data_IF_221784563569
#
_entry.id   IF_221784563569
#
_cell.length_a   1.000
_cell.length_b   1.000
_cell.length_c   1.000
_cell.angle_alpha   90.00
_cell.angle_beta   90.00
_cell.angle_gamma   90.00
#
_symmetry.space_group_name_H-M   'P 1'
#
loop_
_entity.id
_entity.type
_entity.pdbx_description
1 polymer ?
#
# COMPACT_ATOMS: atom_id res chain seq x y z
N UNK A 1 -72.85 13.81 41.82
CA UNK A 1 -72.21 15.05 41.41
C UNK A 1 -71.36 14.65 40.12
N UNK A 2 -70.89 14.92 39.06
CA UNK A 2 -70.47 14.66 38.03
C UNK A 2 -69.56 13.94 37.55
N UNK A 3 -69.68 12.61 36.22
CA UNK A 3 -69.02 12.87 35.11
C UNK A 3 -67.74 12.92 34.63
N UNK A 4 -67.01 12.25 34.42
CA UNK A 4 -66.57 11.70 32.53
C UNK A 4 -65.48 10.73 33.08
N UNK A 5 -65.65 9.39 32.48
CA UNK A 5 -65.28 8.88 30.76
C UNK A 5 -64.09 8.80 30.21
N UNK A 6 -63.45 7.81 29.74
CA UNK A 6 -62.68 7.14 29.25
C UNK A 6 -61.83 7.60 28.15
N UNK A 7 -60.67 8.26 28.14
CA UNK A 7 -59.92 8.78 27.07
C UNK A 7 -58.73 8.00 26.75
N UNK A 8 -58.47 6.55 26.30
CA UNK A 8 -57.10 6.13 25.56
C UNK A 8 -56.38 7.34 25.29
N UNK A 9 -54.65 7.60 25.08
CA UNK A 9 -53.66 7.74 24.79
C UNK A 9 -52.86 6.76 25.28
N UNK A 10 -52.80 5.72 24.08
CA UNK A 10 -51.69 5.10 23.57
C UNK A 10 -50.16 6.09 23.16
N UNK A 11 -49.00 6.08 24.08
CA UNK A 11 -47.93 6.98 24.00
C UNK A 11 -47.18 5.99 23.03
N UNK A 12 -47.77 6.06 21.83
CA UNK A 12 -46.91 5.62 20.79
C UNK A 12 -45.73 6.32 21.22
N UNK A 13 -44.23 5.07 21.98
CA UNK A 13 -43.12 5.69 21.32
C UNK A 13 -42.82 5.45 20.26
N UNK A 14 -42.98 6.58 19.29
CA UNK A 14 -42.32 6.66 18.11
C UNK A 14 -40.69 6.27 18.34
N UNK A 15 -40.05 5.51 18.68
CA UNK A 15 -38.47 4.98 18.55
C UNK A 15 -38.48 5.56 17.23
N UNK A 16 -38.09 6.87 16.76
CA UNK A 16 -37.51 6.99 16.17
C UNK A 16 -35.80 5.96 15.30
N UNK A 17 -36.02 5.58 14.93
CA UNK A 17 -35.03 4.95 14.59
C UNK A 17 -34.08 5.57 13.88
N UNK A 18 -32.63 6.19 14.96
CA UNK A 18 -31.58 6.39 14.12
C UNK A 18 -30.54 5.97 13.21
N UNK A 19 -31.04 5.87 11.91
CA UNK A 19 -30.86 4.84 11.25
C UNK A 19 -28.66 5.76 10.77
N UNK A 20 -28.31 5.05 12.33
CA UNK A 20 -26.48 5.28 12.39
C UNK A 20 -26.46 4.59 10.76
N UNK A 21 -25.99 5.97 10.18
CA UNK A 21 -25.37 5.95 8.95
C UNK A 21 -23.97 5.17 9.51
N UNK A 22 -23.54 3.74 8.95
CA UNK A 22 -22.46 2.93 9.68
C UNK A 22 -21.82 4.28 8.36
N UNK A 23 -21.27 4.82 8.75
CA UNK A 23 -19.69 5.43 7.59
C UNK A 23 -19.10 4.44 7.82
N UNK A 24 -19.22 3.25 6.81
CA UNK A 24 -18.31 2.35 6.51
C UNK A 24 -16.77 2.74 6.75
N UNK A 25 -16.25 2.46 7.85
CA UNK A 25 -14.71 3.37 7.99
C UNK A 25 -14.38 2.99 6.23
N UNK A 26 -13.45 3.48 6.07
CA UNK A 26 -12.92 2.76 4.46
C UNK A 26 -11.86 2.35 4.80
N UNK A 27 -11.69 1.19 4.87
CA UNK A 27 -10.77 0.43 5.26
C UNK A 27 -9.54 0.66 5.15
N UNK A 28 -8.50 1.19 6.11
CA UNK A 28 -7.38 1.70 5.51
C UNK A 28 -6.51 0.37 5.77
N UNK A 29 -5.79 0.04 4.19
CA UNK A 29 -5.27 -0.93 3.87
C UNK A 29 -3.48 -0.52 4.47
N UNK A 30 -2.54 -1.55 4.70
CA UNK A 30 -1.52 -1.39 5.49
C UNK A 30 -0.92 -2.49 4.19
N UNK A 31 0.50 -2.16 4.08
CA UNK A 31 1.40 -2.54 3.18
C UNK A 31 3.00 -2.98 4.22
N UNK A 32 3.34 -4.13 4.43
CA UNK A 32 4.28 -4.17 5.10
C UNK A 32 5.44 -4.76 4.20
N UNK A 33 6.49 -4.16 4.59
CA UNK A 33 8.34 -4.95 3.77
C UNK A 33 8.85 -5.38 5.13
N UNK A 34 9.39 -6.87 4.45
CA UNK A 34 10.13 -7.41 4.96
C UNK A 34 11.53 -7.38 4.47
N UNK A 35 12.48 -7.08 4.95
CA UNK A 35 13.68 -7.29 3.79
C UNK A 35 15.07 -7.79 5.09
N UNK A 36 15.25 -8.78 4.37
CA UNK A 36 16.12 -10.00 5.18
C UNK A 36 17.46 -10.31 3.62
N UNK A 37 18.58 -10.72 4.38
CA UNK A 37 19.84 -10.91 3.61
C UNK A 37 19.58 -12.38 3.20
N UNK A 38 19.38 -12.88 1.63
CA UNK A 38 18.83 -14.06 1.03
C UNK A 38 19.76 -15.72 1.89
N UNK A 39 21.48 -15.31 1.83
CA UNK A 39 21.89 -16.02 2.47
C UNK A 39 21.58 -16.35 4.00
N UNK A 40 21.49 -15.56 4.70
CA UNK A 40 21.57 -15.96 6.44
C UNK A 40 20.36 -15.65 7.06
N UNK A 41 19.42 -14.98 6.07
CA UNK A 41 18.00 -14.38 6.66
C UNK A 41 17.73 -13.49 7.81
N UNK A 42 18.74 -12.93 8.16
CA UNK A 42 18.80 -11.71 8.45
C UNK A 42 18.50 -10.62 8.21
N UNK A 43 18.09 -9.73 9.65
CA UNK A 43 17.17 -8.42 8.97
C UNK A 43 18.27 -7.06 8.56
N UNK A 44 17.61 -6.73 7.56
CA UNK A 44 18.52 -5.52 6.84
C UNK A 44 17.96 -4.44 7.45
N UNK A 45 18.91 -3.67 8.13
CA UNK A 45 18.82 -2.13 7.95
C UNK A 45 19.11 -1.25 7.60
N UNK A 46 19.25 -0.39 7.14
CA UNK A 46 18.54 1.03 6.40
C UNK A 46 18.78 1.05 4.82
N UNK A 47 17.49 0.24 4.23
CA UNK A 47 17.44 0.74 3.07
C UNK A 47 16.30 1.50 2.82
N UNK A 48 15.89 2.83 2.52
CA UNK A 48 14.66 3.35 2.25
C UNK A 48 14.23 3.40 1.05
N UNK A 49 12.69 2.84 1.51
CA UNK A 49 11.87 3.06 0.22
C UNK A 49 11.27 3.93 0.37
N UNK A 50 10.58 4.28 -1.05
CA UNK A 50 9.59 5.56 -1.34
C UNK A 50 7.98 5.10 -2.00
N UNK A 51 7.23 5.05 -1.09
CA UNK A 51 5.81 4.88 -1.94
C UNK A 51 5.35 5.37 -2.72
N UNK A 52 4.42 5.55 -3.57
CA UNK A 52 4.24 6.40 -4.69
C UNK A 52 2.57 5.69 -4.96
N UNK A 53 1.53 6.52 -4.74
CA UNK A 53 -0.45 6.47 -5.08
C UNK A 53 0.13 6.70 -6.44
N UNK A 54 0.01 5.63 -7.50
CA UNK A 54 0.03 5.21 -8.61
C UNK A 54 -1.45 5.81 -9.54
N UNK A 55 -2.41 5.09 -8.97
CA UNK A 55 -3.50 5.22 -9.50
C UNK A 55 -4.67 5.10 -8.24
N UNK A 56 -5.72 5.42 -8.45
CA UNK A 56 -6.96 4.98 -7.59
C UNK A 56 -7.77 3.81 -8.17
N UNK A 57 -8.86 3.34 -7.52
CA UNK A 57 -9.91 2.43 -7.91
C UNK A 57 -10.60 3.47 -8.48
N UNK A 58 -11.17 3.06 -9.44
CA UNK A 58 -12.50 3.51 -9.91
C UNK A 58 -13.90 2.82 -10.23
N UNK A 59 -14.73 2.93 -11.36
CA UNK A 59 -16.00 2.18 -11.13
C UNK A 59 -15.71 0.80 -12.69
N UNK A 60 -14.66 0.87 -13.16
CA UNK A 60 -14.07 0.37 -14.44
C UNK A 60 -12.81 -0.51 -14.37
N UNK A 61 -11.97 -0.27 -13.16
CA UNK A 61 -10.65 -0.71 -13.20
C UNK A 61 -9.53 0.46 -12.32
N UNK A 62 -8.36 0.52 -12.79
CA UNK A 62 -7.62 2.01 -11.64
C UNK A 62 -7.50 3.22 -13.20
N UNK A 63 -7.50 4.21 -12.47
CA UNK A 63 -7.51 6.06 -12.85
C UNK A 63 -6.21 5.83 -12.24
N UNK A 64 -5.66 6.74 -13.14
CA UNK A 64 -4.53 7.09 -12.80
C UNK A 64 -4.84 8.43 -12.21
N UNK A 65 -3.71 9.08 -11.48
CA UNK A 65 -3.60 10.28 -10.70
C UNK A 65 -2.66 11.06 -11.40
N UNK A 66 -3.31 12.36 -11.10
CA UNK A 66 -2.13 13.69 -11.82
C UNK A 66 -1.20 13.33 -12.36
N UNK A 67 0.06 13.08 -11.05
CA UNK A 67 1.29 12.50 -11.48
C UNK A 67 1.57 11.52 -13.05
N UNK A 68 0.47 10.34 -12.79
CA UNK A 68 0.74 9.67 -13.91
C UNK A 68 -0.56 9.29 -15.08
N UNK A 69 -1.13 10.11 -15.02
CA UNK A 69 -2.02 10.18 -16.62
C UNK A 69 -1.56 10.26 -18.04
N UNK A 70 -0.48 10.93 -18.42
CA UNK A 70 0.22 10.82 -19.13
C UNK A 70 1.16 9.78 -19.54
N UNK A 71 0.85 8.30 -18.58
CA UNK A 71 1.65 7.19 -19.17
C UNK A 71 0.41 5.93 -20.08
N UNK A 72 0.98 5.98 -21.24
CA UNK A 72 -0.05 5.22 -22.15
C UNK A 72 -0.02 3.61 -21.79
N UNK A 73 0.29 2.85 -20.55
CA UNK A 73 -0.10 1.66 -20.00
C UNK A 73 -1.38 1.19 -19.26
N UNK A 74 -1.85 0.05 -19.09
CA UNK A 74 -2.85 -0.49 -18.67
C UNK A 74 -1.91 -1.05 -17.46
N UNK A 75 -2.65 -0.68 -16.13
CA UNK A 75 -2.87 -1.48 -15.07
C UNK A 75 -3.56 -2.87 -14.94
N UNK A 76 -2.92 -3.89 -14.75
CA UNK A 76 -3.52 -5.27 -14.28
C UNK A 76 -3.01 -5.73 -13.43
N UNK A 77 -3.55 -6.77 -12.16
CA UNK A 77 -2.69 -7.64 -10.99
C UNK A 77 -2.50 -8.63 -11.53
N UNK A 78 -2.97 -9.36 -13.00
CA UNK A 78 -2.85 -10.56 -13.09
C UNK A 78 -1.36 -10.50 -14.39
N UNK A 79 -0.72 -9.90 -14.95
CA UNK A 79 0.42 -10.03 -15.69
C UNK A 79 1.59 -9.39 -15.01
N UNK A 80 2.28 -10.03 -14.36
CA UNK A 80 3.55 -10.00 -13.32
C UNK A 80 4.69 -9.21 -14.28
N UNK A 81 5.13 -9.89 -15.60
CA UNK A 81 6.19 -9.32 -16.08
C UNK A 81 5.78 -8.21 -16.79
N UNK A 82 4.55 -7.69 -17.24
CA UNK A 82 4.14 -6.36 -17.48
C UNK A 82 4.41 -5.52 -16.27
N UNK A 83 3.63 -5.91 -15.27
CA UNK A 83 4.09 -4.95 -13.96
C UNK A 83 5.17 -5.06 -13.77
N UNK A 84 6.29 -5.33 -13.90
CA UNK A 84 7.81 -5.70 -13.85
C UNK A 84 7.85 -4.33 -14.56
N UNK A 85 7.81 -4.60 -16.10
CA UNK A 85 8.17 -3.33 -16.94
C UNK A 85 7.24 -2.19 -17.00
N UNK A 86 6.49 -1.87 -16.13
CA UNK A 86 5.70 -0.74 -16.43
C UNK A 86 6.00 -0.09 -15.09
N UNK A 87 6.52 -1.02 -13.54
CA UNK A 87 6.95 -0.16 -12.68
C UNK A 87 8.68 0.54 -12.57
N UNK A 88 9.53 -0.26 -13.82
CA UNK A 88 10.25 0.63 -14.15
C UNK A 88 10.00 1.69 -14.43
N UNK A 89 8.87 1.77 -15.73
CA UNK A 89 8.43 3.08 -16.36
C UNK A 89 7.83 3.77 -15.38
N UNK A 90 7.18 3.67 -14.40
CA UNK A 90 6.62 4.72 -13.63
C UNK A 90 7.48 5.24 -12.66
N UNK A 91 8.67 4.41 -12.44
CA UNK A 91 9.48 4.78 -11.41
C UNK A 91 10.30 6.33 -11.72
N UNK A 92 10.23 6.86 -13.25
CA UNK A 92 10.86 7.44 -13.62
C UNK A 92 10.07 9.15 -13.85
N UNK A 93 8.47 8.85 -13.33
CA UNK A 93 7.86 9.80 -13.60
C UNK A 93 8.12 11.13 -12.09
N UNK A 94 7.81 10.46 -10.85
CA UNK A 94 7.39 11.28 -9.87
C UNK A 94 8.94 11.02 -9.16
N UNK A 95 9.81 12.13 -7.97
CA UNK A 95 10.55 11.89 -7.17
C UNK A 95 10.05 11.98 -5.63
N UNK A 96 8.29 12.43 -5.92
CA UNK A 96 8.00 12.66 -4.56
C UNK A 96 7.49 11.11 -3.82
N UNK A 97 6.78 11.37 -2.84
CA UNK A 97 6.29 10.02 -2.16
C UNK A 97 6.83 9.97 -0.66
N UNK A 98 6.19 8.77 0.20
CA UNK A 98 6.17 8.49 1.31
C UNK A 98 7.23 7.38 1.44
N UNK A 99 8.18 8.49 2.42
CA UNK A 99 9.51 7.88 2.56
C UNK A 99 9.60 6.88 3.72
N UNK A 100 10.06 5.54 3.78
CA UNK A 100 10.98 4.68 5.37
C UNK A 100 11.74 3.96 4.48
N UNK A 101 12.45 3.71 5.85
CA UNK A 101 13.55 2.83 6.10
C UNK A 101 13.49 1.95 6.70
N UNK A 102 14.08 0.67 6.56
CA UNK A 102 14.30 -0.82 7.10
C UNK A 102 14.68 0.07 8.55
N UNK A 103 14.17 -0.75 9.75
CA UNK A 103 14.35 -0.87 10.96
C UNK A 103 15.41 -2.00 11.03
N UNK A 104 15.94 -1.90 12.71
CA UNK A 104 17.03 -3.10 13.22
C UNK A 104 16.04 -4.86 12.47
N UNK A 105 14.98 -4.31 12.63
CA UNK A 105 14.58 -5.77 12.32
C UNK A 105 13.99 -5.89 10.93
N UNK A 106 14.61 -5.03 10.13
CA UNK A 106 14.38 -5.24 8.39
C UNK A 106 13.22 -4.93 7.89
N UNK A 107 12.29 -4.11 8.64
CA UNK A 107 11.08 -3.53 8.60
C UNK A 107 10.76 -2.58 8.25
N UNK A 108 9.33 -2.33 7.65
CA UNK A 108 9.03 -0.97 6.74
C UNK A 108 7.46 -1.28 7.01
N UNK A 109 6.51 -0.22 7.40
CA UNK A 109 5.06 -0.32 7.32
C UNK A 109 4.55 1.33 6.85
N UNK A 110 3.69 0.57 5.57
CA UNK A 110 2.82 1.91 5.30
C UNK A 110 1.90 1.51 5.84
N UNK A 111 1.35 2.67 6.25
CA UNK A 111 -0.17 2.89 6.38
C UNK A 111 -1.65 3.73 6.65
N UNK A 112 -2.40 3.74 6.91
CA UNK A 112 -3.79 4.30 6.14
C UNK A 112 -4.17 4.52 4.82
N UNK A 113 -3.64 3.26 4.23
CA UNK A 113 -3.73 3.53 2.33
C UNK A 113 -4.76 3.55 2.10
N UNK A 114 -5.54 3.97 0.98
CA UNK A 114 -6.91 4.12 0.27
C UNK A 114 -6.50 2.94 -0.96
N UNK A 115 -7.50 2.18 -1.03
CA UNK A 115 -7.56 1.51 -2.31
C UNK A 115 -7.27 2.26 -3.93
N UNK A 116 -6.05 0.67 -4.72
CA UNK A 116 -5.74 1.62 -5.83
C UNK A 116 -4.32 1.07 -5.94
N UNK A 117 -3.31 1.98 -6.44
CA UNK A 117 -2.15 0.87 -7.23
C UNK A 117 -1.50 1.90 -6.56
N UNK A 118 -0.11 1.39 -6.18
CA UNK A 118 1.24 1.61 -5.50
C UNK A 118 1.94 1.56 -6.44
N UNK A 119 3.27 2.32 -6.24
CA UNK A 119 4.96 2.19 -6.62
C UNK A 119 5.65 2.01 -5.78
N UNK A 120 6.53 1.07 -5.36
CA UNK A 120 7.51 0.72 -4.50
C UNK A 120 8.88 0.99 -4.97
N UNK A 121 9.88 1.76 -4.91
CA UNK A 121 11.56 1.85 -5.25
C UNK A 121 12.25 1.95 -4.14
N UNK A 122 13.35 1.38 -4.17
CA UNK A 122 14.63 1.59 -3.23
C UNK A 122 14.56 3.01 -3.76
N UNK A 123 15.24 3.95 -2.70
CA UNK A 123 15.65 5.25 -3.11
C UNK A 123 16.92 5.72 -2.41
N UNK A 124 17.35 4.89 -1.24
CA UNK A 124 18.18 5.22 -0.68
C UNK A 124 19.16 3.87 -0.17
N UNK A 125 20.46 3.61 -0.09
CA UNK A 125 21.22 2.64 1.38
C UNK A 125 21.99 3.01 2.00
N UNK A 126 21.93 2.98 3.24
CA UNK A 126 22.96 3.43 4.31
C UNK A 126 23.40 1.85 5.13
N UNK A 127 24.55 2.40 5.43
CA UNK A 127 25.59 1.42 6.47
C UNK A 127 25.48 0.17 5.45
N UNK A 128 25.71 -1.23 6.63
CA UNK A 128 25.77 -2.44 5.69
C UNK A 128 24.67 -2.79 4.57
N UNK A 129 23.45 -1.97 4.27
CA UNK A 129 23.13 -2.13 3.34
C UNK A 129 23.35 -1.80 1.72
N UNK A 130 24.56 -1.05 1.80
CA UNK A 130 24.97 -0.46 0.85
C UNK A 130 25.42 -1.35 -0.09
N UNK A 131 25.74 -2.76 0.57
CA UNK A 131 26.66 -3.68 0.12
C UNK A 131 25.63 -4.78 -0.61
N UNK A 132 24.54 -4.43 -1.06
CA UNK A 132 23.69 -5.47 -1.26
C UNK A 132 22.82 -4.76 -2.73
N UNK A 133 22.58 -5.86 -3.89
CA UNK A 133 21.94 -5.03 -4.94
C UNK A 133 20.45 -3.99 -4.56
N UNK A 134 20.41 -3.26 -5.36
CA UNK A 134 19.28 -2.20 -5.53
C UNK A 134 18.25 -3.17 -5.54
N UNK A 135 17.02 -3.20 -5.22
CA UNK A 135 15.70 -3.86 -5.20
C UNK A 135 14.96 -2.84 -6.17
N UNK A 136 14.44 -3.86 -7.37
CA UNK A 136 13.73 -3.28 -8.61
C UNK A 136 12.48 -2.84 -8.09
N UNK A 137 11.88 -1.68 -8.79
CA UNK A 137 10.71 -1.14 -8.36
C UNK A 137 9.73 -2.09 -8.65
N UNK A 138 8.47 -2.17 -8.15
CA UNK A 138 7.17 -2.89 -8.48
C UNK A 138 6.04 -2.48 -7.55
N UNK A 139 4.72 -3.24 -8.19
CA UNK A 139 3.62 -2.60 -8.24
C UNK A 139 2.78 -3.21 -7.09
N UNK A 140 2.24 -2.26 -6.22
CA UNK A 140 1.07 -2.99 -4.98
C UNK A 140 0.08 -2.48 -5.11
N UNK A 141 -1.14 -3.70 -5.33
CA UNK A 141 -2.81 -3.75 -5.79
C UNK A 141 -3.34 -4.01 -4.68
N UNK A 142 -3.76 -2.81 -4.16
CA UNK A 142 -5.07 -2.59 -2.93
C UNK A 142 -6.42 -2.32 -3.09
N UNK A 143 -6.98 -3.38 -2.86
CA UNK A 143 -8.88 -3.45 -2.97
C UNK A 143 -9.49 -2.50 -1.84
N UNK A 144 -10.41 -2.10 -2.14
CA UNK A 144 -11.08 -1.80 -0.84
C UNK A 144 -11.83 -2.87 0.03
N UNK A 145 -11.06 -4.50 0.00
CA UNK A 145 -11.28 -5.22 0.72
C UNK A 145 -9.87 -5.82 1.49
N UNK A 146 -8.98 -5.26 1.04
CA UNK A 146 -7.41 -5.33 1.45
C UNK A 146 -7.41 -4.99 2.72
N UNK A 147 -6.86 -5.00 3.42
CA UNK A 147 -6.63 -5.07 4.83
C UNK A 147 -5.33 -4.72 5.14
N UNK A 148 -4.01 -6.20 4.72
CA UNK A 148 -3.03 -5.75 5.07
C UNK A 148 -2.02 -6.62 3.56
N UNK A 149 -1.32 -6.60 3.20
CA UNK A 149 -0.82 -6.74 2.11
C UNK A 149 1.07 -6.90 2.98
N UNK A 150 1.63 -7.79 2.50
CA UNK A 150 3.20 -8.45 3.15
C UNK A 150 4.06 -8.64 2.23
N UNK A 151 5.18 -8.17 1.80
CA UNK A 151 6.15 -8.44 1.01
C UNK A 151 7.44 -9.14 1.57
N UNK A 152 7.57 -10.35 1.20
CA UNK A 152 9.20 -10.22 2.09
C UNK A 152 9.83 -10.21 0.97
N UNK A 153 10.96 -9.55 0.61
CA UNK A 153 12.36 -9.06 0.17
C UNK A 153 13.52 -9.06 0.57
N UNK A 154 14.50 -10.09 -0.76
CA UNK A 154 15.58 -10.89 -0.20
C UNK A 154 16.41 -9.65 -0.79
N UNK A 155 17.55 -9.31 0.12
CA UNK A 155 18.63 -8.54 -0.07
C UNK A 155 19.89 -9.41 -0.46
N UNK A 156 20.46 -9.31 -1.76
CA UNK A 156 21.64 -9.96 -2.55
C UNK A 156 22.54 -9.52 -2.74
N UNK A 157 23.60 -10.01 -1.95
CA UNK A 157 25.46 -9.34 -2.32
C UNK A 157 25.66 -9.55 -4.24
N UNK A 158 25.97 -8.18 -4.59
CA UNK A 158 26.54 -7.99 -5.87
C UNK A 158 28.01 -9.42 -5.82
N UNK A 159 27.45 -10.30 -7.37
CA UNK A 159 28.79 -11.33 -7.47
C UNK A 159 30.10 -10.64 -7.35
N UNK A 160 31.23 -10.51 -7.00
CA UNK A 160 32.41 -9.92 -7.51
C UNK A 160 33.66 -11.18 -8.49
N UNK A 161 33.51 -11.02 -9.44
CA UNK A 161 34.94 -11.48 -10.64
C UNK A 161 36.10 -11.11 -10.06
N UNK A 162 36.48 -11.93 -9.40
CA UNK A 162 38.36 -11.55 -9.33
C UNK A 162 38.91 -12.28 -10.29
N UNK A 163 39.25 -11.37 -11.58
CA UNK A 163 39.94 -12.16 -12.65
C UNK A 163 41.95 -12.05 -11.78
N UNK A 164 42.05 -13.17 -12.11
CA UNK A 164 43.70 -13.29 -11.38
C UNK A 164 44.00 -13.46 -12.77
N UNK A 165 45.05 -11.78 -12.84
CA UNK A 165 45.90 -12.07 -14.01
C UNK A 165 47.45 -12.65 -13.85
#
# INVERSE_FOLDING_TARGET
>A
MHKKWSIFVMVSLLVLSVSVNKVQAKSASKIFLHYTDDATKKAVKGVTFTLNKVAGEGKSGYVFTKAYQKNKVTLSSDDTLKNIQIAKQLEKVSKKGIKRTTNKQGKITFNNLKAGVYLIRQTKAAGSAKNYQKIEPFLVYLTESTKKVTYDLTAITPVTMTVFG
#
